data_IF_823133212613
#
_entry.id   IF_823133212613
#
_cell.length_a   1.000
_cell.length_b   1.000
_cell.length_c   1.000
_cell.angle_alpha   90.00
_cell.angle_beta   90.00
_cell.angle_gamma   90.00
#
_symmetry.space_group_name_H-M   'P 1'
#
loop_
_entity.id
_entity.type
_entity.pdbx_description
1 polymer ?
#
# COMPACT_ATOMS: atom_id res chain seq x y z
N UNK A 1 14.05 -8.66 0.99
CA UNK A 1 13.32 -9.16 2.46
C UNK A 1 13.00 -7.95 3.31
N UNK A 2 11.89 -7.49 4.16
CA UNK A 2 11.34 -6.45 4.81
C UNK A 2 12.55 -6.50 6.10
N UNK A 3 12.80 -5.24 5.99
CA UNK A 3 13.90 -5.22 7.73
C UNK A 3 13.06 -4.25 8.48
N UNK A 4 11.34 -4.65 8.59
CA UNK A 4 10.73 -4.29 9.71
C UNK A 4 10.05 -5.19 10.33
N UNK A 5 9.67 -4.72 11.65
CA UNK A 5 8.67 -5.79 12.17
C UNK A 5 7.62 -6.20 11.54
N UNK A 6 6.90 -7.71 12.04
CA UNK A 6 6.20 -8.09 11.30
C UNK A 6 4.71 -6.96 12.25
N UNK A 7 3.75 -6.66 11.06
CA UNK A 7 2.53 -5.85 11.79
C UNK A 7 1.38 -6.98 12.05
N UNK A 8 1.04 -5.81 13.48
CA UNK A 8 -0.28 -6.56 13.53
C UNK A 8 -1.33 -6.64 13.17
N UNK A 9 -2.29 -7.60 12.91
CA UNK A 9 -3.54 -7.33 12.59
C UNK A 9 -4.67 -8.08 13.66
N UNK A 10 -5.90 -7.21 13.55
CA UNK A 10 -7.09 -7.81 14.36
C UNK A 10 -7.40 -9.26 14.16
N UNK A 11 -7.73 -9.87 14.77
CA UNK A 11 -8.19 -11.31 14.76
C UNK A 11 -9.19 -11.21 14.54
N UNK A 12 -10.37 -12.54 13.25
CA UNK A 12 -11.44 -12.40 13.02
C UNK A 12 -12.02 -13.62 13.88
N UNK A 13 -12.99 -14.00 14.31
CA UNK A 13 -13.81 -15.11 14.59
C UNK A 13 -14.94 -15.06 14.67
N UNK A 14 -15.73 -16.01 13.67
CA UNK A 14 -16.78 -16.41 13.48
C UNK A 14 -17.24 -17.65 13.79
N UNK A 15 -18.51 -18.06 13.78
CA UNK A 15 -19.34 -19.24 13.75
C UNK A 15 -18.41 -19.98 12.64
N UNK A 16 -18.18 -19.87 11.41
CA UNK A 16 -17.94 -20.38 9.94
C UNK A 16 -16.17 -19.80 10.09
N UNK A 17 -15.71 -21.60 10.49
CA UNK A 17 -14.14 -21.62 10.05
C UNK A 17 -13.82 -21.15 8.54
N UNK A 18 -14.41 -21.32 8.01
CA UNK A 18 -14.22 -21.07 6.42
C UNK A 18 -13.70 -19.48 5.91
N UNK A 19 -14.64 -18.82 6.71
CA UNK A 19 -14.92 -17.45 7.15
C UNK A 19 -13.76 -16.76 7.42
N UNK A 20 -12.96 -17.40 8.97
CA UNK A 20 -11.79 -16.95 9.63
C UNK A 20 -10.76 -17.28 8.82
N UNK A 21 -10.11 -18.41 8.14
CA UNK A 21 -9.12 -19.29 7.48
C UNK A 21 -9.11 -17.80 6.19
N UNK A 22 -10.06 -17.67 5.41
CA UNK A 22 -10.22 -16.58 4.40
C UNK A 22 -9.67 -15.82 4.73
N UNK A 23 -9.85 -14.63 5.70
CA UNK A 23 -9.93 -13.80 6.70
C UNK A 23 -7.97 -13.84 6.84
N UNK A 24 -7.21 -14.82 7.56
CA UNK A 24 -5.98 -15.04 7.98
C UNK A 24 -5.28 -15.36 6.74
N UNK A 25 -5.75 -15.64 5.03
CA UNK A 25 -4.74 -15.70 4.13
C UNK A 25 -5.39 -14.07 3.76
N UNK A 26 -5.86 -13.77 3.79
CA UNK A 26 -6.18 -12.23 3.03
C UNK A 26 -5.22 -11.45 3.57
N UNK A 27 -5.07 -11.29 5.13
CA UNK A 27 -4.50 -10.62 5.53
C UNK A 27 -2.89 -10.70 5.76
N UNK A 28 -2.58 -12.34 5.72
CA UNK A 28 -0.89 -12.28 5.24
C UNK A 28 -0.63 -12.15 3.66
N UNK A 29 -1.76 -12.26 2.72
CA UNK A 29 -1.30 -11.88 1.48
C UNK A 29 -1.16 -10.42 1.47
N UNK A 30 -1.52 -9.21 2.05
CA UNK A 30 -1.34 -7.86 2.27
C UNK A 30 -0.16 -7.87 2.77
N UNK A 31 0.06 -8.53 3.94
CA UNK A 31 1.50 -8.25 4.81
C UNK A 31 2.37 -8.21 3.35
N UNK A 32 1.92 -9.65 2.80
CA UNK A 32 3.48 -9.88 1.85
C UNK A 32 3.74 -8.92 0.78
N UNK A 33 2.93 -8.03 0.64
CA UNK A 33 3.18 -6.76 -0.21
C UNK A 33 3.37 -5.69 0.14
N UNK A 34 3.75 -5.62 1.72
CA UNK A 34 4.25 -4.20 2.28
C UNK A 34 5.96 -4.72 2.18
N UNK A 35 6.21 -3.91 2.25
CA UNK A 35 7.77 -3.49 1.41
C UNK A 35 8.51 -2.19 1.93
N UNK A 36 9.38 -2.63 2.09
CA UNK A 36 10.15 -0.47 2.72
C UNK A 36 10.44 -0.34 0.81
N UNK A 37 10.00 1.28 0.77
CA UNK A 37 10.10 1.81 -0.16
C UNK A 37 10.34 3.14 0.17
N UNK A 38 10.85 3.84 -0.63
CA UNK A 38 11.19 5.52 -0.90
C UNK A 38 10.83 5.93 -2.27
N UNK A 39 9.57 6.52 -2.70
CA UNK A 39 9.28 7.70 -3.57
C UNK A 39 8.51 8.04 -3.21
N UNK A 40 8.43 9.66 -4.08
CA UNK A 40 6.75 10.58 -4.16
C UNK A 40 7.46 11.68 -2.95
N UNK A 41 6.91 11.60 -2.34
CA UNK A 41 6.93 12.55 -0.97
C UNK A 41 7.84 11.93 0.54
N UNK A 42 8.12 10.74 -0.16
CA UNK A 42 8.68 10.30 1.00
C UNK A 42 10.46 10.62 1.62
N UNK A 43 10.60 10.97 2.48
CA UNK A 43 12.29 11.19 2.59
C UNK A 43 12.85 9.83 3.01
N UNK A 44 12.21 8.82 3.14
CA UNK A 44 13.34 7.78 4.11
C UNK A 44 12.20 6.62 3.16
N UNK A 45 13.42 5.60 3.32
CA UNK A 45 12.40 4.44 2.85
C UNK A 45 11.48 4.20 4.55
N UNK A 46 10.34 3.90 4.00
CA UNK A 46 9.19 3.53 4.95
C UNK A 46 8.36 2.26 4.58
N UNK A 47 7.74 1.67 5.31
CA UNK A 47 6.85 0.86 4.37
C UNK A 47 5.68 1.08 4.68
N UNK A 48 5.34 0.24 2.92
CA UNK A 48 4.23 0.51 1.96
C UNK A 48 3.87 -0.40 1.08
N UNK A 49 2.47 -0.57 0.81
CA UNK A 49 1.43 -1.42 0.50
C UNK A 49 1.83 -1.37 -1.20
N UNK A 50 2.51 -2.17 -1.75
CA UNK A 50 2.84 -2.46 -2.96
C UNK A 50 1.66 -2.81 -3.52
N UNK A 51 1.60 -2.84 -5.33
CA UNK A 51 0.40 -3.39 -5.73
C UNK A 51 -0.03 -4.35 -6.24
N UNK A 52 1.03 -5.49 -5.75
CA UNK A 52 1.15 -6.81 -5.72
C UNK A 52 2.62 -7.60 -5.90
N UNK A 53 2.47 -8.75 -5.44
CA UNK A 53 3.62 -9.42 -5.26
C UNK A 53 5.20 -8.91 -6.33
N UNK A 54 4.25 -8.66 -7.94
CA UNK A 54 5.06 -8.63 -8.82
C UNK A 54 5.32 -7.77 -9.06
N UNK A 55 4.61 -6.90 -8.65
CA UNK A 55 5.14 -5.06 -8.63
C UNK A 55 6.15 -4.38 -7.72
N UNK A 56 6.77 -3.34 -8.16
CA UNK A 56 7.93 -2.85 -7.25
C UNK A 56 7.70 -1.09 -7.09
N UNK A 57 5.94 -0.82 -7.39
CA UNK A 57 5.79 0.18 -6.83
C UNK A 57 3.80 -0.16 -6.39
N UNK A 58 3.85 1.07 -5.78
CA UNK A 58 2.09 0.95 -4.99
C UNK A 58 1.35 1.86 -6.14
N UNK A 59 1.80 1.96 -7.38
CA UNK A 59 0.50 2.73 -8.19
C UNK A 59 -0.53 3.23 -7.48
N UNK A 60 -0.50 4.65 -7.81
CA UNK A 60 -1.66 5.44 -7.84
C UNK A 60 -3.18 4.96 -7.33
N UNK A 61 -4.20 4.43 -8.36
CA UNK A 61 -5.07 3.60 -8.09
C UNK A 61 -5.10 2.94 -7.05
N UNK A 62 -4.26 2.18 -7.18
CA UNK A 62 -4.11 0.65 -6.17
C UNK A 62 -3.95 1.45 -4.75
N UNK A 63 -2.97 2.21 -4.75
CA UNK A 63 -2.77 3.00 -3.18
C UNK A 63 -4.00 3.27 -2.48
N UNK A 64 -4.37 4.51 -3.27
CA UNK A 64 -6.14 4.74 -3.33
C UNK A 64 -7.15 4.25 -2.83
N UNK A 65 -7.14 2.71 -3.70
CA UNK A 65 -8.61 1.74 -3.35
C UNK A 65 -8.29 0.78 -2.28
N UNK A 66 -6.98 0.45 -1.66
CA UNK A 66 -6.63 0.13 -1.02
C UNK A 66 -6.75 0.33 0.65
N UNK A 67 -5.97 1.93 0.63
CA UNK A 67 -6.10 2.09 2.02
C UNK A 67 -7.65 2.47 2.23
N UNK A 68 -8.43 3.16 0.84
CA UNK A 68 -10.01 3.29 1.58
C UNK A 68 -10.50 2.15 1.65
N UNK A 69 -10.22 0.99 1.51
CA UNK A 69 -11.14 -0.12 1.16
C UNK A 69 -10.75 -1.01 2.63
N UNK A 70 -9.71 -0.71 3.57
CA UNK A 70 -9.33 -1.13 4.57
C UNK A 70 -7.66 -1.29 5.59
N UNK A 71 -6.83 -0.20 4.42
CA UNK A 71 -5.46 -0.51 5.05
C UNK A 71 -5.22 0.75 6.02
N UNK A 72 -6.34 1.31 5.78
CA UNK A 72 -6.61 2.51 6.55
C UNK A 72 -7.00 2.35 7.95
N UNK A 73 -7.73 1.46 8.00
CA UNK A 73 -8.15 1.02 9.22
C UNK A 73 -7.39 0.19 9.61
N UNK A 74 -6.57 -0.55 9.35
CA UNK A 74 -5.90 -1.69 10.41
C UNK A 74 -4.18 -1.17 10.32
N UNK A 75 -3.93 -0.78 9.29
CA UNK A 75 -2.17 0.01 9.28
C UNK A 75 -2.17 1.54 8.69
N UNK A 76 -2.86 2.40 9.38
CA UNK A 76 -2.52 3.71 9.43
C UNK A 76 -1.45 4.51 9.05
N UNK A 77 -0.36 4.42 9.68
CA UNK A 77 0.74 4.52 9.32
C UNK A 77 1.56 3.67 8.04
N UNK A 78 1.26 2.87 7.31
CA UNK A 78 1.09 2.22 5.91
C UNK A 78 0.72 2.77 5.00
N UNK A 79 -0.48 3.25 5.54
CA UNK A 79 -1.40 3.75 4.50
C UNK A 79 -1.38 4.95 4.38
N UNK A 80 -0.62 6.09 5.15
CA UNK A 80 0.01 7.04 4.92
C UNK A 80 1.53 7.03 4.00
N UNK A 81 2.19 6.35 4.21
CA UNK A 81 3.52 5.86 3.64
C UNK A 81 2.86 5.79 2.40
N UNK A 82 2.61 4.86 1.87
CA UNK A 82 1.70 4.35 0.90
C UNK A 82 1.23 5.38 -0.18
N UNK A 83 0.20 6.12 0.77
CA UNK A 83 -0.25 7.32 -0.06
C UNK A 83 0.62 8.77 -0.52
N UNK A 84 1.48 8.93 0.35
CA UNK A 84 2.83 9.81 0.15
C UNK A 84 3.61 9.20 -0.88
N UNK A 85 4.34 7.65 -1.31
CA UNK A 85 4.88 7.07 -2.05
C UNK A 85 4.39 7.54 -3.24
N UNK A 86 3.09 7.86 -3.45
CA UNK A 86 2.49 7.99 -4.81
C UNK A 86 2.36 9.31 -5.26
N UNK A 87 2.14 10.53 -4.33
CA UNK A 87 2.14 11.93 -4.20
C UNK A 87 3.77 12.48 -4.91
N UNK A 88 3.68 13.38 -5.42
CA UNK A 88 4.89 14.08 -6.14
C UNK A 88 4.19 15.49 -6.24
N UNK A 89 5.41 16.37 -5.87
CA UNK A 89 5.17 17.75 -6.17
C UNK A 89 4.95 17.92 -7.43
N UNK A 90 4.46 18.90 -7.97
CA UNK A 90 3.61 18.98 -9.44
C UNK A 90 5.04 19.55 -10.24
N UNK A 91 5.31 19.08 -11.46
CA UNK A 91 6.19 19.78 -11.96
C UNK A 91 5.67 21.26 -12.71
N UNK A 92 6.65 21.96 -13.01
CA UNK A 92 5.86 23.13 -14.27
C UNK A 92 5.12 22.73 -15.43
N UNK A 93 4.05 23.57 -15.78
CA UNK A 93 3.34 23.74 -17.20
C UNK A 93 4.45 23.54 -18.14
N UNK A 94 4.52 23.27 -19.00
CA UNK A 94 3.67 21.65 -19.73
C UNK A 94 4.12 20.67 -18.64
N UNK A 95 2.92 20.03 -18.22
CA UNK A 95 3.31 18.62 -17.53
C UNK A 95 2.47 18.20 -18.93
N UNK A 96 3.30 16.96 -19.50
CA UNK A 96 3.03 16.36 -20.11
C UNK A 96 3.23 15.00 -20.74
N UNK A 97 2.77 13.88 -21.63
CA UNK A 97 3.69 12.90 -21.83
C UNK A 97 3.12 11.80 -21.01
N UNK A 98 4.17 10.95 -20.85
CA UNK A 98 4.12 9.61 -19.80
C UNK A 98 3.79 10.09 -18.69
N UNK A 99 4.53 11.10 -18.15
CA UNK A 99 4.43 11.85 -16.57
C UNK A 99 3.20 12.02 -16.37
N UNK A 100 1.78 12.70 -17.33
CA UNK A 100 0.76 12.81 -16.96
C UNK A 100 0.17 11.60 -16.60
N UNK A 101 0.35 10.41 -16.86
CA UNK A 101 -0.70 9.20 -17.27
C UNK A 101 0.28 8.57 -15.76
N UNK A 102 1.62 8.84 -15.40
CA UNK A 102 1.90 8.48 -13.89
C UNK A 102 1.27 9.45 -13.10
N UNK A 103 0.98 10.39 -13.26
CA UNK A 103 0.24 11.11 -11.93
C UNK A 103 -0.84 11.31 -12.01
N UNK A 104 -1.72 10.40 -12.71
CA UNK A 104 -3.15 10.47 -12.57
C UNK A 104 -3.56 9.03 -12.35
N UNK A 105 -2.60 7.78 -12.44
CA UNK A 105 -2.71 6.45 -12.60
C UNK A 105 -1.87 6.07 -11.15
#
# INVERSE_FOLDING_TARGET
MSNFEPLPFAEMKTSNPAVNRAYRIAMGDLLGNVRMFRDGLLDQSLPVLLAGLDYDTPWTRDAAINVWNGLGLFWPDVSRNTLLAVLEIRRDPPYIGGQYWDAII
#
